data_IF_248228641384
#
_entry.id   IF_248228641384
#
_cell.length_a   1.000
_cell.length_b   1.000
_cell.length_c   1.000
_cell.angle_alpha   90.00
_cell.angle_beta   90.00
_cell.angle_gamma   90.00
#
_symmetry.space_group_name_H-M   'P 1'
#
loop_
_entity.id
_entity.type
_entity.pdbx_description
1 polymer ?
#
# COMPACT_ATOMS: atom_id res chain seq x y z
N UNK A 1 38.60 -2.18 8.92
CA UNK A 1 38.10 -1.39 7.79
C UNK A 1 36.97 -1.94 7.24
N UNK A 2 35.96 -2.86 7.17
CA UNK A 2 34.80 -3.18 6.83
C UNK A 2 33.26 -2.39 7.29
N UNK A 3 33.71 -2.10 8.69
CA UNK A 3 32.85 -1.41 9.69
C UNK A 3 31.99 -0.22 9.49
N UNK A 4 33.50 0.62 8.90
CA UNK A 4 33.31 2.29 8.26
C UNK A 4 32.54 2.59 6.66
N UNK A 5 32.88 1.63 5.79
CA UNK A 5 31.92 1.94 4.66
C UNK A 5 30.22 1.33 4.96
N UNK A 6 30.20 0.46 6.05
CA UNK A 6 28.77 0.20 6.16
C UNK A 6 27.93 1.21 6.87
N UNK A 7 28.95 1.60 7.84
CA UNK A 7 28.34 3.01 8.54
C UNK A 7 27.80 3.79 7.47
N UNK A 8 29.06 4.09 7.12
CA UNK A 8 28.94 5.60 5.83
C UNK A 8 27.50 5.47 4.83
N UNK A 9 27.46 4.10 4.18
CA UNK A 9 26.33 3.74 3.30
C UNK A 9 25.22 3.85 4.04
N UNK A 10 25.19 3.34 5.10
CA UNK A 10 23.89 3.56 6.33
C UNK A 10 23.28 5.34 6.33
N UNK A 11 24.49 6.04 6.67
CA UNK A 11 24.40 7.55 6.85
C UNK A 11 23.76 8.03 4.95
N UNK A 12 24.44 7.91 4.54
CA UNK A 12 24.17 8.21 2.76
C UNK A 12 22.64 8.10 2.83
N UNK A 13 22.56 6.31 3.15
CA UNK A 13 21.10 6.10 2.92
C UNK A 13 19.73 7.00 3.82
N UNK A 14 20.06 7.34 5.31
CA UNK A 14 19.49 7.13 5.84
C UNK A 14 19.09 9.15 5.55
N UNK A 15 19.77 9.98 5.41
CA UNK A 15 20.16 11.30 4.86
C UNK A 15 19.57 11.35 3.47
N UNK A 16 19.57 10.50 2.46
CA UNK A 16 18.86 10.78 1.15
C UNK A 16 17.38 10.67 1.33
N UNK A 17 16.82 9.73 2.34
CA UNK A 17 15.79 9.23 2.46
C UNK A 17 14.85 10.28 3.42
N UNK A 18 15.55 11.10 4.25
CA UNK A 18 15.54 12.63 5.02
C UNK A 18 14.76 13.22 3.97
N UNK A 19 15.91 13.46 3.27
CA UNK A 19 16.12 14.46 2.52
C UNK A 19 15.09 14.57 1.39
N UNK A 20 14.65 13.59 0.99
CA UNK A 20 13.70 13.25 -0.27
C UNK A 20 12.24 13.55 0.64
N UNK A 21 12.26 13.24 1.85
CA UNK A 21 11.33 12.92 2.71
C UNK A 21 10.93 14.80 2.67
N UNK A 22 11.69 15.22 3.37
CA UNK A 22 11.47 16.95 3.52
C UNK A 22 11.16 17.47 2.72
N UNK A 23 11.79 17.16 1.43
CA UNK A 23 11.06 18.10 -0.29
C UNK A 23 9.99 17.60 -0.45
N UNK A 24 9.72 16.11 -0.32
CA UNK A 24 8.25 15.95 -0.40
C UNK A 24 7.14 16.39 0.49
N UNK A 25 7.51 16.64 1.87
CA UNK A 25 6.58 17.13 2.90
C UNK A 25 6.50 18.44 2.01
N UNK A 26 7.72 19.29 1.79
CA UNK A 26 7.66 20.96 1.41
C UNK A 26 6.85 21.00 0.03
N UNK A 27 6.84 20.12 -0.31
CA UNK A 27 6.17 20.35 -2.22
C UNK A 27 4.97 20.42 -1.22
N UNK A 28 4.18 19.19 -0.77
CA UNK A 28 2.94 18.75 -0.44
C UNK A 28 2.19 19.94 0.37
N UNK A 29 2.97 20.25 1.31
CA UNK A 29 2.53 21.98 2.48
C UNK A 29 2.94 22.76 1.05
N UNK A 30 3.08 23.15 0.31
CA UNK A 30 3.24 24.42 -0.60
C UNK A 30 2.23 23.83 -1.00
N UNK A 31 1.77 22.68 -1.88
CA UNK A 31 0.55 22.77 -2.68
C UNK A 31 -0.94 22.16 -1.63
N UNK A 32 -0.91 22.38 -0.68
CA UNK A 32 -1.75 22.56 0.45
C UNK A 32 -2.34 23.85 0.81
N UNK A 33 -1.43 24.65 0.97
CA UNK A 33 -1.97 26.23 1.01
C UNK A 33 -3.39 26.75 0.22
N UNK A 34 -3.33 26.04 -1.15
CA UNK A 34 -4.24 26.38 -2.10
C UNK A 34 -5.54 25.84 -1.84
N UNK A 35 -5.78 24.73 -0.75
CA UNK A 35 -6.33 23.72 -0.99
C UNK A 35 -6.80 23.57 0.44
N UNK A 36 -8.20 23.70 1.60
CA UNK A 36 -8.45 23.25 2.85
C UNK A 36 -8.54 21.51 2.90
N UNK A 37 -7.76 21.08 3.84
CA UNK A 37 -7.78 19.70 4.35
C UNK A 37 -9.17 19.10 4.69
N UNK A 38 -10.17 18.75 3.68
CA UNK A 38 -11.37 18.76 4.20
C UNK A 38 -11.57 16.75 4.82
N UNK A 39 -10.88 16.23 4.60
CA UNK A 39 -11.64 14.90 5.15
C UNK A 39 -10.47 15.33 6.39
N UNK A 40 -9.36 15.72 6.35
CA UNK A 40 -9.27 15.99 8.00
C UNK A 40 -9.17 16.55 8.83
N UNK A 41 -9.98 17.56 8.52
CA UNK A 41 -10.94 18.77 8.98
C UNK A 41 -12.16 18.04 9.72
N UNK A 42 -12.92 16.84 8.62
CA UNK A 42 -13.39 16.50 8.80
C UNK A 42 -13.67 15.20 10.32
N UNK A 43 -12.49 14.67 10.00
CA UNK A 43 -11.87 13.61 11.44
C UNK A 43 -11.94 14.54 12.65
N UNK A 44 -11.55 15.86 12.62
CA UNK A 44 -11.25 16.27 13.86
C UNK A 44 -11.91 17.25 14.07
N UNK A 45 -13.35 17.39 13.52
CA UNK A 45 -14.57 18.22 13.83
C UNK A 45 -15.33 16.58 14.54
N UNK A 46 -15.30 15.30 13.66
CA UNK A 46 -15.67 13.99 14.64
C UNK A 46 -14.91 13.69 15.81
N UNK A 47 -13.96 14.03 16.44
CA UNK A 47 -13.28 13.99 17.49
C UNK A 47 -14.20 14.93 18.19
N UNK A 48 -13.86 16.30 17.84
CA UNK A 48 -14.56 17.34 18.96
C UNK A 48 -16.09 16.80 19.07
N UNK A 49 -16.84 16.55 17.88
CA UNK A 49 -17.99 16.62 18.22
C UNK A 49 -18.09 15.18 19.10
N UNK A 50 -17.54 14.20 19.25
CA UNK A 50 -18.31 13.30 20.07
C UNK A 50 -17.47 13.59 21.20
N UNK A 51 -16.29 14.09 21.64
CA UNK A 51 -15.78 14.45 22.87
C UNK A 51 -16.72 15.47 23.69
N UNK A 52 -17.55 16.44 22.87
CA UNK A 52 -18.88 16.82 23.48
C UNK A 52 -20.12 16.40 23.64
N UNK A 53 -20.32 14.62 23.67
CA UNK A 53 -20.89 13.95 23.71
C UNK A 53 -22.14 14.18 22.28
N UNK A 54 -22.31 14.41 21.51
CA UNK A 54 -22.52 15.07 20.07
C UNK A 54 -22.48 13.64 19.39
N UNK A 55 -23.67 12.69 18.57
CA UNK A 55 -23.96 11.94 17.69
C UNK A 55 -23.00 12.41 16.42
N UNK A 56 -22.35 11.64 16.23
CA UNK A 56 -21.37 11.65 14.67
C UNK A 56 -22.07 11.68 13.32
N UNK A 57 -22.59 10.70 13.15
CA UNK A 57 -23.72 10.67 12.26
C UNK A 57 -24.90 11.15 11.99
N UNK A 58 -25.28 11.83 12.73
CA UNK A 58 -26.36 12.67 12.67
C UNK A 58 -25.85 14.57 12.10
N UNK A 59 -26.63 14.19 10.75
CA UNK A 59 -26.02 15.38 10.22
C UNK A 59 -24.29 15.34 9.21
N UNK A 60 -23.89 16.27 9.25
CA UNK A 60 -22.69 16.67 8.15
C UNK A 60 -22.18 17.49 9.56
N UNK A 61 -20.49 17.25 9.43
CA UNK A 61 -19.37 18.28 10.28
C UNK A 61 -19.22 19.60 9.97
N UNK A 62 -19.21 20.34 10.52
CA UNK A 62 -19.11 21.67 10.06
C UNK A 62 -18.11 22.56 10.95
N UNK A 63 -18.00 23.44 10.81
CA UNK A 63 -16.79 24.36 11.57
C UNK A 63 -15.86 25.70 10.78
N UNK A 64 -15.19 26.27 11.48
CA UNK A 64 -14.55 27.54 10.78
C UNK A 64 -13.85 27.58 9.90
N UNK A 65 -13.44 26.48 9.14
CA UNK A 65 -12.75 26.21 7.97
C UNK A 65 -13.77 25.20 7.09
N UNK A 66 -14.84 24.82 6.97
CA UNK A 66 -15.39 23.57 6.43
C UNK A 66 -16.95 24.56 6.61
N UNK A 67 -16.97 25.76 5.94
CA UNK A 67 -18.38 26.85 6.35
C UNK A 67 -19.43 26.46 5.76
N UNK A 68 -19.95 25.83 4.57
CA UNK A 68 -20.83 25.55 4.10
C UNK A 68 -21.62 24.42 4.33
N UNK A 69 -22.44 23.38 3.75
CA UNK A 69 -23.39 22.32 3.91
C UNK A 69 -22.41 21.21 5.11
N UNK A 70 -21.36 21.21 5.31
CA UNK A 70 -20.29 20.54 5.88
C UNK A 70 -20.22 19.23 5.67
N UNK A 71 -19.91 18.15 5.72
CA UNK A 71 -18.94 16.62 5.49
C UNK A 71 -19.56 15.90 6.27
N UNK A 72 -20.66 14.59 5.52
CA UNK A 72 -20.61 13.66 6.90
C UNK A 72 -19.58 12.65 7.31
N UNK A 73 -19.31 12.24 8.58
CA UNK A 73 -18.42 11.31 9.33
C UNK A 73 -19.04 9.99 8.36
N UNK A 74 -17.53 8.93 7.55
CA UNK A 74 -18.66 7.97 7.25
C UNK A 74 -17.34 6.58 8.23
N UNK A 75 -16.71 7.21 8.76
CA UNK A 75 -15.76 6.39 9.22
C UNK A 75 -16.41 4.91 10.37
N UNK A 76 -15.91 4.13 10.82
CA UNK A 76 -16.44 3.71 11.88
C UNK A 76 -16.36 3.90 13.40
N UNK A 77 -17.45 3.61 14.04
CA UNK A 77 -17.00 4.72 15.51
C UNK A 77 -15.59 4.47 16.38
N UNK A 78 -14.69 3.54 16.08
CA UNK A 78 -13.37 3.49 16.14
C UNK A 78 -12.29 4.44 15.79
N UNK A 79 -13.24 4.85 14.39
CA UNK A 79 -12.06 5.88 13.74
C UNK A 79 -11.64 7.02 14.66
N UNK A 80 -12.57 7.87 14.84
CA UNK A 80 -12.83 8.76 16.05
C UNK A 80 -11.80 9.18 17.13
N UNK A 81 -11.55 7.37 17.89
CA UNK A 81 -10.60 7.34 18.60
C UNK A 81 -9.53 7.21 18.67
N UNK A 82 -9.06 6.72 17.36
CA UNK A 82 -7.52 6.98 16.47
C UNK A 82 -7.53 7.91 16.21
N UNK A 83 -8.26 8.95 15.39
CA UNK A 83 -7.92 9.90 15.35
C UNK A 83 -8.12 11.57 16.01
N UNK A 84 -8.51 10.78 17.61
CA UNK A 84 -8.36 11.79 18.76
C UNK A 84 -7.08 12.76 18.58
N UNK A 85 -5.64 12.29 19.03
CA UNK A 85 -4.73 12.89 19.06
C UNK A 85 -5.09 14.71 17.74
N UNK A 86 -5.38 14.61 17.19
CA UNK A 86 -5.57 15.84 16.25
C UNK A 86 -6.33 16.82 17.03
N UNK A 87 -7.10 16.38 18.03
CA UNK A 87 -7.72 17.90 18.55
C UNK A 87 -6.95 18.39 19.82
N UNK A 88 -5.86 17.34 20.27
CA UNK A 88 -4.35 18.28 20.94
C UNK A 88 -3.75 19.35 20.61
N UNK A 89 -3.71 19.58 19.52
CA UNK A 89 -3.17 20.58 18.76
C UNK A 89 -3.89 21.70 18.17
N UNK A 90 -3.66 22.77 17.79
CA UNK A 90 -4.27 23.51 16.64
C UNK A 90 -4.09 22.82 15.12
N UNK A 91 -5.03 23.27 14.31
CA UNK A 91 -5.63 22.00 13.43
C UNK A 91 -4.07 22.52 12.51
N UNK A 92 -3.20 23.10 12.41
CA UNK A 92 -2.14 23.34 11.17
C UNK A 92 -1.49 22.74 12.13
N UNK A 93 -0.93 22.77 13.09
CA UNK A 93 0.01 21.66 13.70
C UNK A 93 -0.67 20.20 13.32
N UNK A 94 -1.01 20.16 14.08
CA UNK A 94 -1.91 18.65 13.66
C UNK A 94 -2.12 18.38 11.94
N UNK A 95 -2.25 19.13 11.92
CA UNK A 95 -2.24 19.02 10.00
C UNK A 95 -0.67 18.34 9.75
N UNK A 96 0.27 19.38 9.69
CA UNK A 96 1.57 19.18 9.51
C UNK A 96 2.25 17.73 10.24
N UNK A 97 1.62 17.40 11.35
CA UNK A 97 2.30 15.96 12.22
C UNK A 97 1.24 14.54 11.41
N UNK A 98 0.66 15.05 10.89
CA UNK A 98 -0.37 14.09 10.19
C UNK A 98 0.23 13.67 8.83
N UNK A 99 0.46 14.86 7.74
CA UNK A 99 1.39 14.50 6.68
C UNK A 99 2.64 14.15 6.71
N UNK A 100 3.16 14.60 7.64
CA UNK A 100 4.52 13.80 8.00
C UNK A 100 4.55 12.11 8.79
N UNK A 101 3.50 11.78 9.39
CA UNK A 101 3.23 10.87 9.51
C UNK A 101 2.83 9.94 8.02
N UNK A 102 1.87 10.48 6.94
CA UNK A 102 1.71 9.81 5.50
C UNK A 102 3.02 10.08 5.03
N UNK A 103 3.99 10.70 5.04
CA UNK A 103 5.18 10.85 3.92
C UNK A 103 5.54 9.73 5.03
N UNK A 104 5.96 9.62 6.04
CA UNK A 104 6.59 8.25 6.72
C UNK A 104 6.50 7.01 6.17
N UNK A 105 5.13 7.03 6.45
CA UNK A 105 4.46 5.93 5.34
C UNK A 105 4.60 5.51 4.14
N UNK A 106 4.55 6.46 3.32
CA UNK A 106 5.26 6.60 2.13
C UNK A 106 6.49 6.38 2.08
N UNK A 107 7.66 7.04 2.80
CA UNK A 107 8.73 6.45 2.39
C UNK A 107 9.15 4.62 2.92
N UNK A 108 9.19 4.36 4.00
CA UNK A 108 8.63 3.36 4.67
C UNK A 108 8.10 2.35 3.59
N UNK A 109 7.39 2.54 3.06
CA UNK A 109 6.28 1.38 1.74
C UNK A 109 7.56 1.54 0.53
N UNK A 110 8.24 2.67 0.01
CA UNK A 110 9.48 2.61 -0.87
C UNK A 110 10.31 2.15 -0.43
N UNK A 111 10.87 1.90 0.39
CA UNK A 111 12.22 1.71 0.98
C UNK A 111 11.95 -0.44 1.52
N UNK A 112 10.65 -0.68 1.82
CA UNK A 112 10.48 -1.87 1.99
C UNK A 112 9.98 -2.86 0.60
N UNK A 113 9.82 -2.23 -0.48
CA UNK A 113 9.86 -2.33 -2.00
C UNK A 113 10.92 -2.52 -2.97
N UNK A 114 11.55 -1.44 -2.76
CA UNK A 114 13.40 -1.67 -3.14
C UNK A 114 14.24 -2.34 -2.92
N UNK A 115 14.40 -3.52 -3.59
CA UNK A 115 15.30 -4.31 -3.30
C UNK A 115 16.57 -4.38 -3.34
N UNK A 116 16.96 -4.77 -2.03
CA UNK A 116 18.04 -4.45 -1.49
C UNK A 116 19.73 -4.66 -2.11
N UNK A 117 19.40 -5.06 -3.38
CA UNK A 117 20.91 -5.25 -4.45
C UNK A 117 20.61 -4.06 -5.46
N UNK A 118 19.68 -3.32 -5.60
CA UNK A 118 19.81 -2.01 -6.43
C UNK A 118 20.73 -1.06 -6.28
N UNK A 119 21.40 -1.20 -7.40
CA UNK A 119 22.82 -0.53 -7.80
C UNK A 119 22.04 1.15 -7.13
N UNK A 120 23.24 2.15 -6.38
CA UNK A 120 22.86 3.06 -5.38
C UNK A 120 21.27 3.04 -5.21
N UNK A 121 20.70 2.10 -4.39
CA UNK A 121 19.55 1.76 -3.67
C UNK A 121 19.12 3.57 -2.97
N UNK A 122 20.30 3.89 -2.35
CA UNK A 122 19.31 5.65 -1.37
C UNK A 122 18.96 6.23 -2.47
N UNK A 123 19.64 6.49 -3.95
CA UNK A 123 19.37 7.55 -4.37
C UNK A 123 18.14 7.03 -5.44
N UNK A 124 18.10 5.58 -5.80
CA UNK A 124 16.82 5.32 -6.31
C UNK A 124 15.44 5.32 -5.77
N UNK A 125 15.80 5.17 -3.84
CA UNK A 125 14.50 5.47 -3.39
C UNK A 125 14.44 6.57 -2.73
N UNK A 126 15.40 7.74 -3.20
CA UNK A 126 14.96 8.85 -3.29
C UNK A 126 14.03 9.36 -3.74
N UNK A 127 14.73 9.24 -5.30
CA UNK A 127 14.30 9.70 -7.00
C UNK A 127 12.42 8.97 -6.57
N UNK A 128 12.58 7.70 -6.50
CA UNK A 128 11.29 7.36 -5.97
C UNK A 128 10.19 7.99 -5.43
N UNK A 129 10.50 8.23 -4.27
CA UNK A 129 9.58 8.62 -2.87
C UNK A 129 9.49 10.32 -3.78
N UNK A 130 10.23 10.99 -4.40
CA UNK A 130 9.80 12.26 -4.57
C UNK A 130 9.36 11.82 -6.19
N UNK A 131 9.19 10.96 -7.05
CA UNK A 131 8.83 10.35 -8.11
C UNK A 131 7.08 10.18 -7.42
N UNK A 132 6.74 9.64 -6.91
CA UNK A 132 5.34 9.25 -6.22
C UNK A 132 4.83 10.32 -5.67
N UNK A 133 5.96 11.00 -4.99
CA UNK A 133 5.00 12.63 -3.86
C UNK A 133 4.06 13.12 -4.93
N UNK A 134 5.00 13.64 -6.02
CA UNK A 134 3.77 14.00 -7.16
C UNK A 134 3.05 13.70 -7.91
N UNK A 135 2.68 12.40 -7.97
CA UNK A 135 1.64 11.79 -8.80
C UNK A 135 0.47 12.19 -8.03
N UNK A 136 -0.76 12.51 -8.68
CA UNK A 136 -2.20 12.81 -8.24
C UNK A 136 -2.40 11.86 -7.19
N UNK A 137 -2.38 10.40 -6.79
CA UNK A 137 -2.66 9.75 -5.77
C UNK A 137 -2.18 10.60 -4.68
N UNK A 138 -0.88 10.57 -4.05
CA UNK A 138 -0.36 10.82 -3.37
C UNK A 138 -0.69 12.05 -2.97
N UNK A 139 -0.29 13.57 -4.12
CA UNK A 139 -0.69 15.05 -3.36
C UNK A 139 -2.14 14.72 -3.29
N UNK A 140 -3.06 14.53 -3.85
CA UNK A 140 -4.46 14.21 -3.29
C UNK A 140 -4.52 13.89 -1.78
N UNK A 141 -3.92 12.56 -1.92
CA UNK A 141 -4.26 12.26 -0.56
C UNK A 141 -3.81 13.01 0.84
N UNK A 142 -2.37 13.60 0.49
CA UNK A 142 -2.01 14.77 1.43
C UNK A 142 -3.07 15.92 1.61
N UNK A 143 -3.21 16.33 0.62
CA UNK A 143 -3.82 17.94 0.41
C UNK A 143 -5.21 17.54 1.12
N UNK A 144 -6.20 16.15 1.21
CA UNK A 144 -7.32 16.42 1.91
C UNK A 144 -6.88 16.13 3.10
N UNK A 145 -5.27 15.16 3.39
CA UNK A 145 -5.32 14.56 4.86
C UNK A 145 -6.06 13.22 5.10
N UNK A 146 -5.56 12.24 3.95
CA UNK A 146 -6.32 11.65 4.04
C UNK A 146 -5.44 10.08 5.28
N UNK A 147 -6.70 8.96 5.57
CA UNK A 147 -5.81 7.82 6.74
C UNK A 147 -5.99 6.88 5.61
N UNK A 148 -5.54 6.85 4.50
CA UNK A 148 -5.08 5.37 3.74
C UNK A 148 -4.05 5.16 3.47
N UNK A 149 -2.88 5.90 3.50
CA UNK A 149 -1.52 5.46 3.44
C UNK A 149 -1.28 4.64 4.99
N UNK A 150 -2.01 5.54 5.69
CA UNK A 150 -1.33 4.76 7.42
C UNK A 150 -2.14 3.80 7.35
N UNK A 151 -3.47 3.29 6.98
CA UNK A 151 -4.38 2.07 6.65
C UNK A 151 -3.40 1.36 6.01
N UNK A 152 -2.73 1.43 5.05
CA UNK A 152 -2.20 0.38 3.95
C UNK A 152 -0.97 -0.11 4.88
N UNK A 153 0.05 0.83 5.43
CA UNK A 153 1.32 0.71 6.06
C UNK A 153 0.73 -0.47 7.28
N UNK A 154 -0.29 -0.39 8.22
CA UNK A 154 -0.62 -1.36 9.00
C UNK A 154 -0.98 -2.16 8.40
N UNK A 155 -1.58 -2.64 7.24
CA UNK A 155 -1.85 -4.23 6.77
C UNK A 155 -0.34 -4.59 6.07
N UNK A 156 0.31 -3.69 5.76
CA UNK A 156 1.85 -3.99 4.34
C UNK A 156 2.94 -4.48 6.03
N UNK A 157 2.71 -4.19 7.04
CA UNK A 157 3.44 -4.44 8.02
C UNK A 157 3.17 -5.70 8.36
N UNK A 158 2.09 -6.17 8.90
CA UNK A 158 1.18 -7.49 9.21
C UNK A 158 1.61 -8.22 7.98
N UNK A 159 1.54 -8.01 6.76
CA UNK A 159 2.11 -8.97 5.80
C UNK A 159 3.63 -9.28 5.64
N UNK A 160 4.54 -8.18 5.55
CA UNK A 160 5.81 -8.21 5.56
C UNK A 160 6.27 -8.74 6.15
N UNK A 161 6.16 -8.54 7.77
CA UNK A 161 6.71 -8.91 9.08
C UNK A 161 7.17 -10.78 9.41
N UNK A 162 8.23 -10.44 9.84
CA UNK A 162 8.53 -12.23 10.04
C UNK A 162 8.16 -12.71 11.72
N UNK A 163 7.55 -13.52 11.72
CA UNK A 163 7.21 -13.81 13.13
C UNK A 163 7.59 -13.99 14.10
N UNK A 164 9.05 -14.08 13.83
CA UNK A 164 10.37 -14.26 14.77
C UNK A 164 10.80 -12.77 15.84
N UNK A 165 9.73 -11.74 15.21
CA UNK A 165 10.49 -10.28 15.78
C UNK A 165 10.24 -10.37 17.13
N UNK A 166 11.06 -9.39 17.60
CA UNK A 166 10.94 -8.49 18.62
C UNK A 166 9.13 -8.14 18.86
N UNK A 167 8.88 -7.50 18.00
CA UNK A 167 7.52 -6.95 17.89
C UNK A 167 6.30 -7.81 17.90
N UNK A 168 6.68 -9.05 17.12
CA UNK A 168 6.04 -10.27 16.68
C UNK A 168 5.53 -10.94 17.73
N UNK A 169 6.22 -10.97 18.77
CA UNK A 169 6.09 -11.75 19.99
C UNK A 169 4.62 -10.76 20.80
N UNK A 170 4.90 -9.29 20.96
CA UNK A 170 3.65 -9.09 21.57
C UNK A 170 2.72 -8.53 20.42
N UNK A 171 2.38 -8.44 19.68
CA UNK A 171 1.67 -8.14 18.69
C UNK A 171 1.50 -9.00 17.31
N UNK A 172 0.45 -10.60 17.65
CA UNK A 172 0.12 -11.34 16.28
C UNK A 172 0.05 -10.79 15.32
N UNK A 173 0.67 -10.97 14.49
CA UNK A 173 0.18 -10.84 12.88
C UNK A 173 -1.22 -11.24 12.00
N UNK A 174 -1.43 -10.37 11.81
CA UNK A 174 -3.34 -10.19 11.67
C UNK A 174 -3.50 -8.94 12.58
N UNK A 175 -3.38 -8.63 13.39
CA UNK A 175 -3.84 -7.67 14.41
C UNK A 175 -4.28 -5.97 13.72
N UNK A 176 -2.87 -5.62 13.29
CA UNK A 176 -2.69 -4.34 12.72
C UNK A 176 -3.80 -4.32 11.02
N UNK A 177 -4.13 -5.37 10.90
CA UNK A 177 -4.96 -5.40 9.49
C UNK A 177 -6.39 -5.35 10.22
N UNK A 178 -6.60 -5.77 11.19
CA UNK A 178 -8.18 -6.15 12.24
C UNK A 178 -7.80 -4.62 12.80
N UNK A 179 -7.03 -3.88 13.19
CA UNK A 179 -6.81 -2.39 13.34
C UNK A 179 -7.38 -1.33 12.52
N UNK A 180 -7.02 -1.48 11.15
CA UNK A 180 -7.07 -0.97 10.09
C UNK A 180 -8.37 -0.93 9.84
N UNK A 181 -9.14 -2.48 9.93
CA UNK A 181 -10.18 -2.37 9.03
C UNK A 181 -11.37 -1.59 10.15
N UNK A 182 -11.10 -1.97 11.26
CA UNK A 182 -11.65 -1.03 12.39
C UNK A 182 -11.48 0.41 12.44
N UNK A 183 -10.88 0.87 11.74
CA UNK A 183 -10.74 2.43 11.67
C UNK A 183 -11.69 2.67 10.06
N UNK A 184 -11.42 1.74 9.29
CA UNK A 184 -12.06 1.99 7.86
C UNK A 184 -12.70 0.14 7.71
N UNK A 185 -13.64 0.26 6.85
CA UNK A 185 -14.04 -1.16 6.22
C UNK A 185 -13.63 -1.68 5.40
N UNK A 186 -12.78 -1.30 4.48
CA UNK A 186 -11.77 -1.81 3.45
C UNK A 186 -11.15 -2.72 3.56
N UNK A 187 -9.78 -2.34 4.73
CA UNK A 187 -9.13 -3.63 4.89
C UNK A 187 -9.76 -5.17 5.66
N UNK A 188 -10.87 -4.77 5.85
CA UNK A 188 -12.11 -5.89 6.33
C UNK A 188 -11.66 -7.41 4.87
N UNK A 189 -11.67 -6.84 3.71
CA UNK A 189 -11.08 -7.58 2.84
C UNK A 189 -10.13 -8.85 2.64
N UNK A 190 -8.93 -8.23 3.79
CA UNK A 190 -7.91 -9.34 4.07
C UNK A 190 -8.29 -10.26 4.64
N UNK A 191 -9.25 -10.38 5.48
CA UNK A 191 -9.71 -10.88 6.31
C UNK A 191 -10.75 -12.16 5.78
N UNK A 192 -11.63 -12.06 4.45
CA UNK A 192 -11.63 -12.60 3.83
C UNK A 192 -10.46 -13.39 2.67
N UNK A 193 -9.90 -12.87 2.28
CA UNK A 193 -8.69 -12.86 1.48
C UNK A 193 -7.74 -13.80 2.33
N UNK A 194 -7.61 -14.32 4.06
CA UNK A 194 -6.81 -15.27 4.68
C UNK A 194 -7.97 -16.26 4.60
N UNK A 195 -8.70 -16.11 4.84
CA UNK A 195 -9.95 -17.12 4.98
C UNK A 195 -10.05 -18.28 3.85
N UNK A 196 -9.94 -17.73 2.48
CA UNK A 196 -9.87 -18.33 1.18
C UNK A 196 -8.70 -18.62 0.64
N UNK A 197 -7.42 -18.21 1.53
CA UNK A 197 -6.44 -18.84 1.10
C UNK A 197 -5.92 -20.13 2.55
N UNK A 198 -6.43 -19.88 3.49
CA UNK A 198 -6.49 -20.61 4.50
C UNK A 198 -5.30 -20.49 5.83
N UNK A 199 -5.13 -19.15 5.45
CA UNK A 199 -4.18 -18.70 6.49
C UNK A 199 -4.90 -18.01 7.71
N UNK A 200 -5.47 -19.31 8.59
CA UNK A 200 -6.43 -19.39 9.34
C UNK A 200 -5.72 -18.33 10.70
N UNK A 201 -4.35 -18.50 10.95
CA UNK A 201 -3.70 -17.45 12.03
C UNK A 201 -3.60 -15.75 11.57
N UNK A 202 -3.91 -15.50 10.79
CA UNK A 202 -3.56 -14.19 10.36
C UNK A 202 -5.61 -13.89 10.10
N UNK A 203 -6.34 -14.81 9.85
CA UNK A 203 -7.33 -14.46 9.69
C UNK A 203 -8.40 -14.21 11.17
N UNK A 204 -7.96 -15.29 12.37
CA UNK A 204 -8.14 -15.09 13.39
C UNK A 204 -7.81 -13.94 14.17
N UNK A 205 -6.23 -13.28 14.31
CA UNK A 205 -6.01 -12.68 14.84
C UNK A 205 -6.54 -10.82 14.17
N UNK A 206 -6.70 -10.69 12.70
CA UNK A 206 -7.12 -9.27 12.13
C UNK A 206 -8.87 -9.62 12.56
N UNK A 207 -9.36 -10.93 12.88
CA UNK A 207 -11.11 -10.71 13.40
C UNK A 207 -10.86 -10.37 15.10
N UNK A 208 -9.81 -10.87 15.46
CA UNK A 208 -9.78 -10.36 17.01
C UNK A 208 -9.50 -8.90 17.37
N UNK A 209 -8.84 -8.16 16.49
CA UNK A 209 -8.28 -6.71 16.19
C UNK A 209 -9.14 -6.05 15.97
N UNK A 210 -10.03 -6.33 14.85
CA UNK A 210 -11.35 -5.48 14.38
C UNK A 210 -12.47 -6.08 15.51
N UNK A 211 -12.76 -6.83 16.17
CA UNK A 211 -13.66 -7.25 16.53
C UNK A 211 -13.30 -6.13 18.05
N UNK A 212 -11.97 -5.82 19.33
CA UNK A 212 -11.31 -5.42 19.78
C UNK A 212 -11.59 -3.97 19.69
N UNK A 213 -10.98 -3.53 19.15
CA UNK A 213 -11.26 -2.19 18.70
C UNK A 213 -12.69 -1.47 18.14
N UNK A 214 -13.60 -2.46 17.76
CA UNK A 214 -14.69 -2.00 17.87
C UNK A 214 -15.36 -2.10 19.62
N UNK A 215 -15.24 -3.48 19.92
CA UNK A 215 -15.70 -3.52 21.34
C UNK A 215 -15.27 -2.21 21.89
N UNK A 216 -13.97 -1.35 21.93
CA UNK A 216 -13.10 -0.31 22.82
C UNK A 216 -14.62 0.74 21.91
N UNK A 217 -14.93 1.09 21.04
CA UNK A 217 -15.36 2.11 20.81
C UNK A 217 -16.75 2.19 21.38
N UNK A 218 -17.70 0.61 21.13
CA UNK A 218 -18.98 0.59 21.36
C UNK A 218 -18.74 0.93 23.45
N UNK A 219 -18.08 0.74 24.42
CA UNK A 219 -17.48 0.83 25.29
C UNK A 219 -18.06 1.80 25.75
N UNK A 220 -16.69 3.29 25.21
CA UNK A 220 -16.54 4.80 25.07
C UNK A 220 -18.21 5.11 24.48
N UNK A 221 -18.55 4.92 24.12
CA UNK A 221 -20.27 5.13 23.26
C UNK A 221 -20.70 4.27 22.70
N UNK A 222 -21.54 3.77 23.46
CA UNK A 222 -22.45 2.50 22.88
C UNK A 222 -23.58 3.28 21.71
N UNK A 223 -24.33 4.40 22.43
CA UNK A 223 -25.15 4.61 21.09
C UNK A 223 -24.52 5.49 19.77
N UNK A 224 -23.31 6.15 19.75
CA UNK A 224 -22.99 6.00 18.68
C UNK A 224 -21.98 4.79 17.75
N UNK A 225 -21.82 3.82 18.33
CA UNK A 225 -21.69 2.69 18.05
C UNK A 225 -23.12 1.89 17.18
N UNK A 226 -24.24 1.58 18.24
CA UNK A 226 -25.36 1.23 18.23
C UNK A 226 -26.03 2.05 16.37
N UNK A 227 -25.90 3.46 16.26
CA UNK A 227 -26.20 4.06 15.39
C UNK A 227 -25.32 3.87 14.02
N UNK A 228 -23.76 3.40 14.52
CA UNK A 228 -23.20 3.14 12.68
C UNK A 228 -23.60 1.91 12.68
N UNK A 229 -23.06 0.42 13.35
CA UNK A 229 -23.70 -0.77 13.11
C UNK A 229 -25.29 -1.08 12.64
N UNK A 230 -26.11 -0.19 12.86
CA UNK A 230 -27.64 -0.60 12.79
C UNK A 230 -28.35 -0.06 11.52
N UNK A 231 -27.65 1.46 11.23
CA UNK A 231 -28.21 1.85 10.19
C UNK A 231 -26.78 2.47 9.47
N UNK A 232 -25.58 3.73 9.43
CA UNK A 232 -24.89 4.00 8.97
C UNK A 232 -24.17 3.14 8.00
N UNK A 233 -23.49 2.16 8.10
CA UNK A 233 -22.70 1.03 7.64
C UNK A 233 -23.63 0.36 6.74
N UNK A 234 -25.11 0.35 6.54
CA UNK A 234 -25.59 0.07 5.13
C UNK A 234 -25.92 1.30 4.41
N UNK A 235 -26.36 2.06 4.66
CA UNK A 235 -26.50 3.49 4.14
C UNK A 235 -24.88 4.43 3.24
N UNK A 236 -24.34 3.73 3.74
CA UNK A 236 -22.45 4.65 3.39
C UNK A 236 -22.72 5.57 1.98
N UNK A 237 -22.93 4.58 1.23
CA UNK A 237 -22.78 5.02 -0.26
C UNK A 237 -23.51 6.54 -0.36
N UNK A 238 -25.19 6.46 0.08
CA UNK A 238 -26.08 7.27 0.17
C UNK A 238 -25.38 8.66 0.67
N UNK A 239 -24.79 8.29 2.11
CA UNK A 239 -24.12 9.31 2.92
C UNK A 239 -23.40 9.85 2.42
N UNK A 240 -22.36 9.35 0.89
CA UNK A 240 -21.21 9.80 0.32
C UNK A 240 -21.67 10.88 -0.47
N UNK A 241 -23.04 10.20 -1.15
CA UNK A 241 -23.42 10.90 -2.18
C UNK A 241 -24.45 12.31 -2.01
N UNK A 242 -23.49 13.14 -1.34
CA UNK A 242 -24.57 14.49 -0.68
C UNK A 242 -25.44 15.06 -2.19
N UNK A 243 -24.97 14.71 -3.65
CA UNK A 243 -25.27 15.29 -4.94
C UNK A 243 -26.80 14.53 -5.51
N UNK A 244 -26.46 13.24 -4.72
CA UNK A 244 -27.28 12.76 -5.82
C UNK A 244 -26.14 11.56 -7.26
N UNK A 245 -25.04 12.63 -7.13
CA UNK A 245 -24.08 12.06 -7.98
C UNK A 245 -22.91 11.59 -8.12
N UNK A 246 -22.24 11.13 -7.22
CA UNK A 246 -20.93 10.81 -6.67
C UNK A 246 -20.94 9.69 -7.33
N UNK A 247 -21.81 8.51 -7.57
CA UNK A 247 -21.34 7.46 -8.28
C UNK A 247 -21.01 7.62 -10.05
N UNK A 248 -22.05 8.67 -10.25
CA UNK A 248 -21.63 8.80 -11.96
C UNK A 248 -20.51 10.12 -11.98
N UNK A 249 -19.93 10.34 -10.70
CA UNK A 249 -19.23 11.54 -10.96
C UNK A 249 -17.41 11.07 -11.77
N UNK A 250 -17.01 11.84 -12.53
CA UNK A 250 -15.86 11.75 -12.99
C UNK A 250 -14.52 11.03 -11.96
N UNK A 251 -14.57 12.25 -11.13
CA UNK A 251 -13.38 11.64 -9.38
C UNK A 251 -14.11 10.40 -9.11
N UNK A 252 -15.31 9.31 -9.27
CA UNK A 252 -15.43 8.30 -8.93
C UNK A 252 -14.58 6.92 -10.31
N UNK A 253 -13.39 6.91 -9.37
CA UNK A 253 -12.95 5.83 -10.58
C UNK A 253 -13.44 4.25 -10.54
N UNK A 254 -14.06 3.84 -9.34
CA UNK A 254 -14.40 2.58 -9.29
C UNK A 254 -14.72 2.03 -10.21
N UNK A 255 -15.14 0.44 -10.07
CA UNK A 255 -15.88 -0.46 -11.25
C UNK A 255 -17.56 0.10 -10.95
N UNK A 256 -18.26 0.67 -9.96
CA UNK A 256 -19.62 0.99 -9.81
C UNK A 256 -19.78 2.83 -10.90
N UNK A 257 -18.67 2.96 -10.56
CA UNK A 257 -18.69 4.43 -11.26
C UNK A 257 -18.26 4.37 -12.85
N UNK A 258 -17.16 3.62 -13.32
CA UNK A 258 -16.96 3.38 -14.48
C UNK A 258 -18.35 2.68 -15.03
N UNK A 259 -19.43 2.33 -14.26
CA UNK A 259 -20.71 1.51 -15.22
C UNK A 259 -21.11 2.45 -15.02
N UNK A 260 -21.39 3.41 -14.23
CA UNK A 260 -22.42 4.40 -14.11
C UNK A 260 -22.04 5.40 -15.35
N UNK A 261 -20.64 5.67 -15.56
CA UNK A 261 -20.71 6.56 -16.56
C UNK A 261 -20.82 6.26 -18.00
N UNK A 262 -21.26 4.92 -18.16
CA UNK A 262 -21.76 4.13 -19.53
C UNK A 262 -23.02 4.45 -19.72
N UNK A 263 -23.89 4.74 -18.66
CA UNK A 263 -25.57 5.11 -18.50
C UNK A 263 -26.56 4.54 -17.23
N UNK A 264 -27.53 5.16 -17.23
CA UNK A 264 -28.48 4.53 -16.05
C UNK A 264 -28.79 2.67 -16.34
N UNK A 265 -29.00 2.37 -17.51
CA UNK A 265 -29.23 0.58 -18.00
C UNK A 265 -28.34 0.10 -17.20
N UNK A 266 -26.86 0.09 -16.63
CA UNK A 266 -25.97 0.12 -15.89
C UNK A 266 -25.80 -0.42 -14.53
N UNK A 267 -26.92 0.10 -13.88
CA UNK A 267 -27.02 -0.22 -12.24
C UNK A 267 -27.54 -1.29 -11.52
N UNK A 268 -28.41 -2.31 -12.75
CA UNK A 268 -28.43 -3.94 -12.72
C UNK A 268 -27.40 -4.18 -12.58
N UNK A 269 -26.16 -3.97 -13.59
CA UNK A 269 -24.98 -4.70 -13.50
C UNK A 269 -24.14 -4.50 -12.12
N UNK A 270 -24.28 -3.50 -11.79
CA UNK A 270 -23.39 -2.91 -10.33
C UNK A 270 -22.73 -4.05 -9.48
N UNK A 271 -24.06 -4.59 -8.83
CA UNK A 271 -23.36 -6.00 -7.89
C UNK A 271 -23.24 -6.96 -8.57
N UNK A 272 -23.52 -7.53 -9.35
CA UNK A 272 -23.27 -9.19 -10.14
C UNK A 272 -21.60 -8.39 -10.69
N UNK A 273 -21.28 -7.66 -11.48
CA UNK A 273 -19.68 -7.02 -11.38
C UNK A 273 -19.11 -6.95 -10.20
N UNK A 274 -19.48 -6.48 -9.45
CA UNK A 274 -18.81 -6.09 -8.56
C UNK A 274 -18.56 -7.64 -7.41
N UNK A 275 -19.61 -8.10 -7.31
CA UNK A 275 -19.18 -9.54 -6.98
C UNK A 275 -18.32 -10.88 -7.49
N UNK A 276 -18.37 -10.57 -9.20
CA UNK A 276 -17.33 -11.16 -10.03
C UNK A 276 -16.31 -10.83 -9.96
N UNK A 277 -16.02 -9.82 -9.97
CA UNK A 277 -14.57 -8.70 -9.94
C UNK A 277 -13.94 -9.36 -8.16
N UNK A 278 -14.34 -9.40 -6.86
CA UNK A 278 -13.94 -10.05 -5.78
C UNK A 278 -13.75 -11.02 -6.19
N UNK A 279 -14.37 -12.06 -6.50
CA UNK A 279 -13.91 -14.00 -7.23
C UNK A 279 -12.85 -13.73 -7.69
N UNK A 280 -12.97 -12.98 -8.90
CA UNK A 280 -11.78 -13.24 -10.05
C UNK A 280 -10.41 -12.39 -9.06
N UNK A 281 -10.55 -11.15 -8.39
CA UNK A 281 -9.89 -11.16 -7.43
C UNK A 281 -8.97 -11.92 -6.03
N UNK A 282 -10.01 -12.74 -5.53
CA UNK A 282 -10.01 -13.74 -4.55
C UNK A 282 -9.05 -14.83 -5.18
N UNK A 283 -9.65 -15.29 -6.28
CA UNK A 283 -9.18 -16.58 -7.27
C UNK A 283 -7.32 -16.13 -7.24
N UNK A 284 -7.34 -14.82 -8.27
CA UNK A 284 -6.06 -14.55 -8.50
C UNK A 284 -5.17 -14.24 -7.56
N UNK A 285 -5.52 -13.86 -6.33
CA UNK A 285 -4.94 -13.72 -4.84
C UNK A 285 -4.11 -15.03 -4.52
N UNK A 286 -5.00 -15.86 -4.53
CA UNK A 286 -5.47 -17.71 -4.14
C UNK A 286 -3.68 -18.07 -4.77
N UNK A 287 -4.29 -18.32 -6.54
CA UNK A 287 -3.02 -18.58 -7.38
C UNK A 287 -1.75 -17.95 -6.96
N UNK A 288 -1.34 -16.90 -6.86
CA UNK A 288 -0.29 -16.23 -6.44
C UNK A 288 -0.03 -16.38 -5.04
N UNK A 289 -0.68 -16.75 -4.02
CA UNK A 289 -0.15 -16.98 -2.64
C UNK A 289 0.25 -18.71 -2.67
N UNK A 290 -0.39 -19.70 -3.60
CA UNK A 290 -0.25 -21.18 -3.52
C UNK A 290 1.39 -21.00 -4.17
N UNK A 291 1.88 -20.57 -4.93
CA UNK A 291 3.34 -20.47 -5.17
C UNK A 291 4.62 -19.59 -4.81
N UNK A 292 3.74 -19.50 -3.30
CA UNK A 292 4.18 -19.05 -2.27
C UNK A 292 4.79 -17.32 -2.16
N UNK A 293 4.11 -16.69 -2.97
CA UNK A 293 3.97 -15.08 -3.44
C UNK A 293 3.00 -14.34 -2.77
N UNK A 294 3.00 -14.58 -1.01
CA UNK A 294 1.89 -13.94 0.23
C UNK A 294 2.39 -12.06 -0.04
N UNK A 295 3.22 -11.56 -0.30
CA UNK A 295 3.07 -10.18 -0.47
C UNK A 295 2.68 -10.24 -1.96
N UNK A 296 2.83 -10.28 -2.70
CA UNK A 296 2.12 -10.31 -4.09
C UNK A 296 0.33 -10.32 -4.18
N UNK A 297 0.53 -11.51 -3.65
CA UNK A 297 -1.11 -11.87 -3.00
C UNK A 297 -2.23 -10.54 -2.47
N UNK A 298 -1.06 -10.64 -1.28
CA UNK A 298 -1.42 -9.03 -0.39
C UNK A 298 -1.91 -7.97 -1.39
N UNK A 299 -0.41 -7.41 -2.14
CA UNK A 299 -1.20 -6.14 -3.25
C UNK A 299 -2.17 -6.49 -4.00
N UNK A 300 -2.27 -7.27 -4.87
CA UNK A 300 -3.29 -7.73 -5.83
C UNK A 300 -4.79 -7.87 -4.98
N UNK A 301 -4.76 -7.69 -3.60
CA UNK A 301 -6.00 -7.62 -2.85
C UNK A 301 -6.46 -6.16 -2.50
N UNK A 302 -4.85 -5.23 -1.94
CA UNK A 302 -5.17 -4.06 -1.91
C UNK A 302 -5.54 -2.95 -3.12
N UNK A 303 -4.86 -3.33 -4.37
CA UNK A 303 -5.75 -3.16 -5.45
C UNK A 303 -7.07 -3.48 -5.81
N UNK A 304 -7.47 -4.48 -5.16
CA UNK A 304 -9.18 -4.82 -5.40
C UNK A 304 -9.84 -4.12 -4.94
N UNK A 305 -8.82 -3.57 -3.67
CA UNK A 305 -10.23 -2.76 -2.74
C UNK A 305 -10.69 -1.51 -3.29
N UNK A 306 -10.18 -0.44 -4.36
CA UNK A 306 -11.09 0.86 -4.50
C UNK A 306 -11.49 0.00 -5.67
N UNK A 307 -11.33 -0.83 -6.41
CA UNK A 307 -12.18 -1.50 -7.73
C UNK A 307 -13.92 -1.73 -6.88
N UNK A 308 -13.80 -2.49 -5.74
CA UNK A 308 -14.97 -2.85 -5.38
C UNK A 308 -15.58 -2.06 -4.56
N UNK A 309 -15.13 -1.05 -4.30
CA UNK A 309 -16.07 0.06 -3.28
C UNK A 309 -17.04 0.42 -3.94
N UNK A 310 -17.96 1.39 -4.05
CA UNK A 310 -19.00 2.08 -4.64
C UNK A 310 -18.26 3.05 -5.04
N UNK A 311 -17.45 3.79 -4.18
CA UNK A 311 -17.13 4.92 -4.29
C UNK A 311 -15.62 4.66 -4.12
N UNK A 312 -14.63 5.26 -5.29
CA UNK A 312 -13.49 5.23 -5.30
C UNK A 312 -12.70 6.39 -5.91
N UNK A 313 -12.27 7.19 -5.02
CA UNK A 313 -11.52 8.83 -4.90
C UNK A 313 -10.09 8.69 -5.50
N UNK A 314 -9.36 9.29 -6.01
CA UNK A 314 -8.08 9.01 -6.41
C UNK A 314 -7.14 8.83 -5.34
N UNK A 315 -7.79 9.38 -4.00
CA UNK A 315 -6.45 9.17 -3.08
C UNK A 315 -7.18 7.57 -2.35
N UNK A 316 -8.32 6.74 -2.73
CA UNK A 316 -7.67 5.34 -2.41
C UNK A 316 -7.08 4.42 -2.65
N UNK A 317 -6.35 4.86 -4.13
CA UNK A 317 -5.47 4.23 -5.05
C UNK A 317 -4.43 4.46 -4.37
N UNK A 318 -4.07 3.97 -3.01
CA UNK A 318 -2.30 3.53 -2.52
C UNK A 318 -2.13 2.82 -2.69
N UNK A 319 -2.46 1.76 -3.08
CA UNK A 319 -1.82 0.21 -3.30
C UNK A 319 -1.16 0.33 -4.63
N UNK A 320 -1.58 1.25 -5.38
CA UNK A 320 -0.53 1.39 -6.93
C UNK A 320 0.87 1.97 -6.64
N UNK A 321 0.65 2.44 -5.27
CA UNK A 321 2.24 2.88 -4.81
C UNK A 321 3.46 1.60 -4.59
N UNK A 322 3.35 0.25 -3.71
CA UNK A 322 4.04 -0.24 -3.80
C UNK A 322 4.05 -1.74 -4.78
N UNK A 323 2.54 -1.49 -5.10
CA UNK A 323 2.48 -2.18 -6.69
C UNK A 323 3.50 -2.19 -7.94
N UNK A 324 3.35 -0.31 -8.12
CA UNK A 324 4.54 -0.44 -9.14
C UNK A 324 5.72 -0.12 -9.25
N UNK A 325 6.56 0.19 -7.72
CA UNK A 325 7.33 -0.33 -7.27
C UNK A 325 7.71 -1.76 -7.25
N UNK A 326 6.97 -2.76 -7.05
CA UNK A 326 7.50 -3.96 -7.45
C UNK A 326 7.52 -4.72 -8.81
N UNK A 327 6.58 -4.08 -9.45
CA UNK A 327 6.86 -4.42 -11.02
C UNK A 327 7.68 -3.62 -11.65
N UNK A 328 7.88 -2.75 -11.37
CA UNK A 328 9.36 -1.47 -11.91
C UNK A 328 10.52 -2.69 -12.16
N UNK A 329 10.80 -3.50 -10.55
CA UNK A 329 11.90 -3.94 -10.62
C UNK A 329 11.62 -5.27 -11.20
N UNK A 330 10.95 -5.61 -11.98
CA UNK A 330 10.87 -6.99 -12.41
C UNK A 330 10.73 -6.64 -14.25
N UNK A 331 10.45 -5.58 -14.74
CA UNK A 331 10.41 -5.12 -15.81
C UNK A 331 11.66 -6.01 -16.72
N UNK A 332 11.99 -6.35 -18.03
CA UNK A 332 13.01 -7.12 -18.58
C UNK A 332 12.94 -6.60 -19.93
N UNK A 333 11.79 -5.68 -20.75
CA UNK A 333 11.62 -5.66 -22.41
C UNK A 333 11.55 -4.09 -22.28
N UNK A 334 12.04 -3.30 -23.24
CA UNK A 334 11.82 -2.09 -23.37
C UNK A 334 10.05 -2.04 -23.76
N UNK A 335 9.56 -2.77 -24.66
CA UNK A 335 8.05 -2.82 -24.40
C UNK A 335 7.50 -2.80 -22.83
N UNK A 336 8.20 -3.56 -21.93
CA UNK A 336 7.24 -3.22 -20.37
C UNK A 336 7.87 -1.90 -19.61
N UNK A 337 8.73 -1.03 -19.88
CA UNK A 337 9.24 -0.24 -19.67
C UNK A 337 8.08 0.87 -20.51
N UNK A 338 7.93 0.99 -21.84
CA UNK A 338 7.44 1.37 -22.42
C UNK A 338 5.47 2.00 -21.76
N UNK A 339 4.69 0.19 -21.35
CA UNK A 339 3.99 0.29 -21.19
C UNK A 339 3.93 0.71 -19.40
N UNK A 340 4.84 0.82 -19.11
CA UNK A 340 4.73 1.44 -17.37
C UNK A 340 4.58 2.99 -18.13
N UNK A 341 5.64 3.37 -18.70
CA UNK A 341 5.43 4.77 -18.68
C UNK A 341 4.26 5.48 -18.87
N UNK A 342 3.51 4.65 -20.32
CA UNK A 342 1.69 4.46 -20.42
C UNK A 342 0.92 4.66 -19.21
N UNK A 343 1.17 3.88 -18.77
CA UNK A 343 0.41 3.57 -17.56
C UNK A 343 0.79 4.79 -16.40
N UNK A 344 1.94 5.33 -16.41
CA UNK A 344 2.73 6.54 -15.35
C UNK A 344 1.83 7.36 -16.28
N UNK A 345 1.55 8.17 -17.45
CA UNK A 345 1.06 9.32 -17.78
C UNK A 345 -0.27 9.23 -17.97
N UNK A 346 -1.20 8.19 -18.08
CA UNK A 346 -2.51 7.93 -17.70
C UNK A 346 -3.01 8.39 -16.48
N UNK A 347 -1.86 7.39 -15.22
CA UNK A 347 -2.19 8.05 -13.85
C UNK A 347 -2.12 9.89 -13.97
N UNK A 348 -1.07 10.22 -14.33
CA UNK A 348 -0.68 11.53 -13.97
C UNK A 348 -1.67 12.20 -14.91
N UNK A 349 -2.70 12.32 -15.58
CA UNK A 349 -3.65 12.95 -16.78
C UNK A 349 -4.74 13.12 -16.00
N UNK A 350 -5.12 11.74 -15.29
CA UNK A 350 -6.26 11.77 -14.60
C UNK A 350 -7.43 11.89 -14.86
N UNK A 351 -8.80 11.53 -13.91
CA UNK A 351 -9.89 11.20 -14.32
C UNK A 351 -10.87 12.44 -15.02
N UNK A 352 -10.29 14.02 -14.40
CA UNK A 352 -10.87 14.72 -14.65
C UNK A 352 -10.22 15.51 -16.13
N UNK A 353 -9.67 15.03 -16.74
CA UNK A 353 -8.34 15.16 -17.81
C UNK A 353 -9.73 14.26 -18.58
N UNK A 354 -9.79 12.91 -18.63
CA UNK A 354 -10.62 12.29 -19.28
C UNK A 354 -11.76 12.76 -19.22
N UNK A 355 -12.62 13.72 -18.63
CA UNK A 355 -14.01 13.91 -18.51
C UNK A 355 -13.84 14.80 -19.32
N UNK A 356 -13.16 16.13 -19.73
CA UNK A 356 -12.63 17.27 -20.48
C UNK A 356 -13.03 16.99 -21.68
N UNK A 357 -12.10 15.63 -22.29
CA UNK A 357 -11.86 15.49 -23.72
C UNK A 357 -13.63 14.68 -24.13
N UNK A 358 -13.81 13.76 -23.24
CA UNK A 358 -15.18 13.31 -23.06
C UNK A 358 -16.25 14.65 -23.71
N UNK A 359 -16.48 15.64 -23.06
CA UNK A 359 -17.04 17.11 -23.58
C UNK A 359 -16.60 17.93 -24.21
N UNK A 360 -15.30 17.87 -24.66
CA UNK A 360 -15.04 18.63 -25.74
C UNK A 360 -15.02 17.86 -27.04
N UNK A 361 -15.17 17.00 -27.64
CA UNK A 361 -14.95 16.43 -28.57
C UNK A 361 -15.57 15.06 -28.79
N UNK A 362 -16.49 14.76 -29.48
CA UNK A 362 -17.18 13.63 -29.88
C UNK A 362 -15.58 12.26 -30.43
N UNK A 363 -14.92 13.34 -30.92
CA UNK A 363 -13.64 12.38 -31.18
C UNK A 363 -12.70 11.80 -30.50
N UNK A 364 -12.40 12.71 -29.07
CA UNK A 364 -11.88 12.60 -28.41
C UNK A 364 -12.20 11.55 -27.32
N UNK A 365 -13.30 11.08 -27.67
CA UNK A 365 -14.42 9.93 -26.65
C UNK A 365 -13.47 9.05 -26.26
N UNK A 366 -13.05 8.33 -27.08
CA UNK A 366 -11.81 7.06 -26.88
C UNK A 366 -10.86 7.05 -25.94
N UNK A 367 -10.24 8.70 -26.42
CA UNK A 367 -8.76 8.71 -25.16
C UNK A 367 -9.43 9.37 -24.10
N UNK A 368 -10.69 10.40 -23.74
CA UNK A 368 -11.25 10.57 -22.68
C UNK A 368 -11.71 9.17 -21.85
N UNK A 369 -12.09 8.20 -21.97
CA UNK A 369 -12.37 6.81 -21.66
C UNK A 369 -11.46 6.30 -20.89
N UNK A 370 -10.49 6.20 -21.47
CA UNK A 370 -9.28 5.32 -21.37
C UNK A 370 -8.57 6.65 -20.01
N UNK A 371 -8.62 7.87 -20.03
CA UNK A 371 -8.02 8.45 -19.31
C UNK A 371 -8.91 8.69 -17.97
N UNK A 372 -10.34 8.74 -18.34
CA UNK A 372 -11.16 8.92 -17.08
C UNK A 372 -11.61 7.69 -16.30
N UNK A 373 -11.18 6.44 -16.71
CA UNK A 373 -10.89 4.78 -15.96
C UNK A 373 -9.56 5.02 -16.12
N UNK A 374 -8.71 4.94 -16.18
CA UNK A 374 -7.09 5.58 -16.02
C UNK A 374 -6.68 4.50 -14.62
N UNK A 375 -7.25 4.30 -13.25
CA UNK A 375 -6.98 4.23 -12.41
C UNK A 375 -7.44 2.97 -12.48
N UNK A 376 -8.62 2.46 -13.11
CA UNK A 376 -8.92 1.07 -12.88
C UNK A 376 -7.68 0.42 -13.99
N UNK A 377 -8.07 1.28 -15.06
CA UNK A 377 -7.03 0.14 -16.01
C UNK A 377 -5.70 -0.27 -16.27
N UNK A 378 -4.92 0.93 -15.40
CA UNK A 378 -3.53 0.57 -14.62
C UNK A 378 -3.36 -0.25 -13.70
N UNK A 379 -4.96 -0.60 -12.67
CA UNK A 379 -4.47 -1.78 -11.13
C UNK A 379 -4.87 -2.52 -12.04
N UNK A 380 -5.78 -2.92 -13.20
CA UNK A 380 -5.79 -4.19 -13.50
C UNK A 380 -4.27 -4.61 -14.37
N UNK A 381 -3.99 -3.75 -14.97
CA UNK A 381 -2.48 -4.27 -15.80
C UNK A 381 -1.62 -4.28 -14.77
N UNK A 382 -1.47 -3.31 -13.42
CA UNK A 382 -0.50 -4.03 -12.36
C UNK A 382 -0.89 -5.74 -11.76
N UNK A 383 -2.69 -5.81 -11.51
CA UNK A 383 -2.65 -7.39 -10.94
C UNK A 383 -2.12 -8.28 -12.05
N UNK A 384 -2.33 -7.99 -13.42
CA UNK A 384 -1.91 -9.04 -14.43
C UNK A 384 -0.28 -9.17 -14.24
N UNK A 385 0.30 -8.34 -14.07
CA UNK A 385 1.91 -7.90 -14.01
C UNK A 385 2.08 -8.84 -12.43
N UNK A 386 1.55 -8.40 -11.62
CA UNK A 386 2.10 -9.24 -10.64
C UNK A 386 1.78 -10.82 -10.60
N UNK A 387 0.53 -10.83 -11.15
CA UNK A 387 0.07 -12.20 -11.12
C UNK A 387 1.27 -13.29 -12.48
N UNK A 388 1.89 -12.49 -13.57
CA UNK A 388 2.47 -13.24 -14.05
C UNK A 388 3.81 -13.17 -14.43
N UNK A 389 4.12 -11.77 -14.11
CA UNK A 389 5.71 -11.68 -14.34
C UNK A 389 6.62 -12.64 -12.93
N UNK A 390 7.78 -12.90 -13.53
CA UNK A 390 8.18 -13.45 -12.28
C UNK A 390 9.13 -13.00 -11.17
N UNK A 391 9.59 -13.69 -10.42
CA UNK A 391 9.62 -12.21 -9.11
C UNK A 391 11.30 -12.41 -8.95
N UNK A 392 11.99 -12.97 -9.72
CA UNK A 392 13.61 -13.39 -10.33
C UNK A 392 13.90 -11.73 -10.68
N UNK A 393 14.69 -10.89 -10.04
CA UNK A 393 15.90 -10.19 -10.33
C UNK A 393 15.81 -9.88 -11.69
N UNK A 394 15.62 -8.85 -12.43
CA UNK A 394 16.45 -8.54 -14.05
C UNK A 394 17.54 -8.07 -13.90
N UNK A 395 18.81 -8.32 -15.13
CA UNK A 395 19.91 -8.19 -14.98
C UNK A 395 20.41 -7.41 -14.85
N UNK A 396 19.67 -6.11 -14.97
CA UNK A 396 19.77 -4.69 -14.49
C UNK A 396 19.65 -4.56 -13.19
N UNK A 397 19.16 -4.97 -12.12
CA UNK A 397 19.50 -5.02 -11.03
C UNK A 397 20.71 -5.94 -10.48
N UNK A 398 21.08 -7.43 -10.89
CA UNK A 398 22.01 -7.63 -10.54
C UNK A 398 23.47 -7.48 -10.64
N UNK A 399 23.93 -6.63 -11.93
CA UNK A 399 24.96 -6.49 -12.32
C UNK A 399 26.31 -5.85 -11.09
N UNK A 400 25.91 -6.06 -10.05
CA UNK A 400 27.07 -5.27 -8.92
C UNK A 400 28.18 -6.54 -8.61
N UNK A 401 28.10 -7.47 -9.60
CA UNK A 401 29.04 -8.80 -8.81
C UNK A 401 30.41 -8.85 -9.76
N UNK A 402 30.45 -8.36 -10.79
CA UNK A 402 31.55 -8.70 -12.12
C UNK A 402 32.30 -7.39 -12.27
N UNK A 403 31.86 -6.06 -11.69
CA UNK A 403 32.79 -5.11 -12.28
C UNK A 403 33.92 -4.90 -10.88
N UNK A 404 33.41 -5.25 -9.28
CA UNK A 404 34.35 -4.73 -8.27
C UNK A 404 35.53 -5.93 -7.99
N UNK A 405 35.56 -7.22 -9.17
CA UNK A 405 36.50 -8.19 -9.17
C UNK A 405 37.25 -8.32 -10.29
N UNK A 406 37.31 -7.36 -11.00
CA UNK A 406 37.85 -7.40 -12.16
C UNK A 406 39.32 -6.31 -12.43
N UNK A 407 39.44 -5.50 -10.91
CA UNK A 407 40.32 -4.53 -10.76
C UNK A 407 41.73 -4.35 -10.36
N UNK A 408 42.42 -5.80 -9.68
CA UNK A 408 42.99 -5.81 -8.74
C UNK A 408 44.08 -7.01 -8.69
N UNK A 409 44.14 -7.48 -9.88
CA UNK A 409 45.19 -8.33 -10.22
C UNK A 409 46.00 -8.20 -11.69
N UNK A 410 47.11 -7.19 -11.23
CA UNK A 410 48.17 -6.56 -12.36
C UNK A 410 49.69 -5.72 -10.91
N UNK A 411 50.52 -6.55 -10.58
CA UNK A 411 51.54 -6.26 -10.34
C UNK A 411 51.92 -7.38 -9.12
N UNK A 412 52.88 -8.26 -9.14
CA UNK A 412 54.17 -8.57 -8.60
C UNK A 412 54.24 -9.91 -8.80
N UNK A 413 54.99 -10.34 -10.23
CA UNK A 413 55.74 -11.54 -10.51
C UNK A 413 57.25 -10.71 -10.04
N UNK A 414 58.14 -11.36 -9.11
CA UNK A 414 59.37 -11.33 -8.84
C UNK A 414 59.83 -12.34 -8.13
N UNK A 415 60.81 -13.34 -8.10
CA UNK A 415 62.05 -14.37 -7.99
C UNK A 415 61.71 -14.42 -6.13
N UNK A 416 61.54 -16.04 -6.01
CA UNK A 416 63.18 -16.51 -5.96
C UNK A 416 62.70 -17.81 -5.84
N UNK A 417 64.05 -18.69 -6.08
CA UNK A 417 64.26 -19.76 -5.99
C UNK A 417 64.26 -21.19 -4.73
N UNK A 418 63.67 -22.51 -5.59
CA UNK A 418 63.90 -23.58 -4.86
C UNK A 418 65.37 -23.97 -4.10
N UNK A 419 65.62 -24.96 -3.25
CA UNK A 419 65.74 -26.24 -3.57
C UNK A 419 65.14 -26.84 -2.52
N UNK A 420 65.00 -28.61 -2.60
CA UNK A 420 65.33 -30.12 -2.59
C UNK A 420 65.48 -30.05 -0.72
N UNK A 421 64.15 -31.05 -0.70
CA UNK A 421 64.70 -32.70 -0.06
C UNK A 421 64.04 -33.25 0.44
N UNK A 422 63.12 -34.48 0.19
CA UNK A 422 63.38 -35.93 0.25
C UNK A 422 62.52 -35.97 1.58
N UNK A 423 62.09 -36.93 1.43
CA UNK A 423 61.95 -38.72 2.86
C UNK A 423 60.54 -38.66 2.55
N UNK A 424 59.94 -39.36 2.58
CA UNK A 424 60.09 -40.97 1.99
C UNK A 424 58.43 -41.88 3.05
N UNK A 425 58.16 -42.74 2.66
CA UNK A 425 57.66 -43.56 3.34
C UNK A 425 55.94 -43.64 3.37
N UNK A 426 54.97 -44.30 3.04
CA UNK A 426 53.79 -44.79 3.49
C UNK A 426 53.90 -45.93 4.15
N UNK A 427 53.34 -47.15 4.11
CA UNK A 427 51.82 -47.28 4.23
C UNK A 427 51.05 -48.13 5.45
N UNK A 428 49.55 -48.29 5.09
CA UNK A 428 48.84 -49.41 5.59
C UNK A 428 47.89 -49.09 6.46
N UNK A 429 46.51 -49.60 5.73
CA UNK A 429 46.09 -50.73 5.43
C UNK A 429 45.05 -51.13 6.93
N UNK A 430 44.05 -51.57 6.73
CA UNK A 430 42.80 -52.36 7.30
C UNK A 430 41.81 -52.15 8.07
N UNK A 431 40.63 -52.21 7.62
CA UNK A 431 39.74 -53.12 7.98
C UNK A 431 38.75 -52.81 8.71
N UNK A 432 37.41 -52.57 8.65
CA UNK A 432 36.24 -53.68 8.32
C UNK A 432 36.08 -53.61 9.80
N UNK A 433 34.52 -53.22 10.21
CA UNK A 433 33.04 -54.10 11.09
C UNK A 433 32.01 -53.39 10.88
N UNK A 434 31.39 -54.58 10.03
CA UNK A 434 29.77 -54.58 10.06
C UNK A 434 29.58 -54.87 11.54
N UNK A 435 28.31 -54.69 12.21
CA UNK A 435 26.85 -55.02 12.77
C UNK A 435 25.47 -54.64 12.59
N UNK A 436 24.55 -54.80 12.13
CA UNK A 436 23.33 -54.87 12.00
C UNK A 436 23.04 -55.14 13.56
N UNK A 437 21.02 -54.58 13.60
CA UNK A 437 20.55 -55.34 14.48
C UNK A 437 19.41 -54.46 14.52
N UNK A 438 18.26 -54.39 13.83
CA UNK A 438 16.93 -54.96 14.15
C UNK A 438 16.09 -55.13 15.98
N UNK A 439 15.28 -54.58 15.50
CA UNK A 439 13.50 -54.99 15.95
C UNK A 439 13.12 -54.06 17.68
N UNK A 440 12.21 -53.81 17.49
CA UNK A 440 11.31 -54.45 18.39
C UNK A 440 10.52 -53.03 19.18
N UNK A 441 9.27 -53.05 18.86
CA UNK A 441 7.92 -53.32 19.53
C UNK A 441 7.67 -52.30 21.13
N UNK A 442 7.04 -51.19 20.61
CA UNK A 442 6.26 -50.36 21.59
C UNK A 442 5.22 -49.60 21.44
#
# INVERSE_FOLDING_TARGET
>A
MPATRVEASRIVTIGSLIAAGVAALCYLVYSVRAVEPVDFLVYRYAAQAFAAGSNIYEGNLSGPLIVDEGMPFTYTPFAVIFLWPTVLFDWWTAYLLWSGLCIAALVWTVARFTPARVPKRPLVMAALVLAVSVTPIVSAHISFGQVNLVLMVLVLLDVTRREDSRFGRWFPRGLLIGVAAAIKLTPALFIVYFVVTKQWRLAIWSSIGFAAATAVAAVVDPAVSWTFWSDVVWNLSDRVDLSGQAIASAGNSSLQGGLAALGPWTASLAMPSTVLCAGVALWIARDVYRVGRAVDAALVIGLSAPILSPISWIHHWVYLVPAAVTVLFRLRSPLQFGAAALGLAIVYCGPSMGQQFIETSPLLLPFGLVLREGFLIVTLALILALWRLPTTAPAWVSRRDSEDDSGDDSGDSEHDKAPDSAGNQGPSCIEAGFRTRSSGDR
#
